data_IF_702029754726
#
_entry.id   IF_702029754726
#
_cell.length_a   1.000
_cell.length_b   1.000
_cell.length_c   1.000
_cell.angle_alpha   90.00
_cell.angle_beta   90.00
_cell.angle_gamma   90.00
#
_symmetry.space_group_name_H-M   'P 1'
#
loop_
_entity.id
_entity.type
_entity.pdbx_description
1 polymer ?
#
# COMPACT_ATOMS: atom_id res chain seq x y z
N UNK A 1 -4.69 -20.26 -9.59
CA UNK A 1 -3.49 -18.80 -9.90
C UNK A 1 -3.97 -17.85 -9.88
N UNK A 2 -5.12 -17.57 -10.43
CA UNK A 2 -6.04 -15.92 -10.83
C UNK A 2 -6.31 -15.46 -9.25
N UNK A 3 -6.46 -16.04 -7.79
CA UNK A 3 -6.29 -15.78 -6.95
C UNK A 3 -5.61 -15.04 -6.27
N UNK A 4 -4.16 -15.08 -6.81
CA UNK A 4 -3.37 -14.83 -5.46
C UNK A 4 -2.76 -12.97 -6.52
N UNK A 5 -3.12 -12.44 -8.09
CA UNK A 5 -3.02 -11.15 -8.29
C UNK A 5 -4.08 -10.61 -8.06
N UNK A 6 -5.22 -11.38 -7.58
CA UNK A 6 -6.57 -10.51 -7.22
C UNK A 6 -6.34 -10.08 -5.70
N UNK A 7 -5.72 -11.20 -5.17
CA UNK A 7 -5.30 -10.85 -3.23
C UNK A 7 -4.33 -9.29 -3.23
N UNK A 8 -3.30 -9.82 -3.99
CA UNK A 8 -2.33 -8.59 -4.16
C UNK A 8 -2.96 -7.32 -4.07
N UNK A 9 -3.55 -7.20 -5.60
CA UNK A 9 -4.71 -6.08 -5.78
C UNK A 9 -4.98 -5.23 -5.02
N UNK A 10 -6.26 -6.80 -3.98
CA UNK A 10 -7.03 -5.81 -3.17
C UNK A 10 -6.46 -5.27 -1.99
N UNK A 11 -5.79 -5.86 -1.60
CA UNK A 11 -4.99 -5.49 -0.41
C UNK A 11 -4.06 -4.69 -0.24
N UNK A 12 -3.09 -4.06 -1.48
CA UNK A 12 -2.11 -3.09 -1.57
C UNK A 12 -3.31 -2.17 -1.89
N UNK A 13 -4.01 -2.37 -2.87
CA UNK A 13 -5.11 -1.28 -3.18
C UNK A 13 -5.18 -0.62 -2.02
N UNK A 14 -6.21 -1.45 -1.25
CA UNK A 14 -6.74 -0.64 0.45
C UNK A 14 -5.48 -0.08 0.75
N UNK A 15 -4.13 -0.47 1.32
CA UNK A 15 -3.16 -0.04 1.70
C UNK A 15 -3.22 1.38 1.38
N UNK A 16 -3.04 1.63 0.07
CA UNK A 16 -2.80 2.55 -0.86
C UNK A 16 -3.45 3.72 -0.51
N UNK A 17 -5.23 3.59 -0.74
CA UNK A 17 -5.77 4.37 -0.16
C UNK A 17 -5.89 4.69 1.50
N UNK A 18 -5.61 4.14 2.38
CA UNK A 18 -5.57 4.53 3.58
C UNK A 18 -4.57 5.36 4.00
N UNK A 19 -3.37 5.12 3.21
CA UNK A 19 -1.84 6.04 2.77
C UNK A 19 -2.36 7.23 2.63
N UNK A 20 -2.76 7.82 1.65
CA UNK A 20 -3.84 8.84 0.86
C UNK A 20 -4.57 9.52 1.94
N UNK A 21 -5.78 9.07 2.48
CA UNK A 21 -6.02 9.22 3.18
C UNK A 21 -5.74 9.82 5.12
N UNK A 22 -4.58 9.00 5.19
CA UNK A 22 -3.72 9.04 6.11
C UNK A 22 -3.15 11.11 6.14
N UNK A 23 -2.53 11.27 4.85
CA UNK A 23 -2.37 12.66 4.75
C UNK A 23 -3.80 13.55 4.56
N UNK A 24 -5.01 13.07 4.08
CA UNK A 24 -5.82 14.07 4.46
C UNK A 24 -6.43 14.03 6.13
N UNK A 25 -6.24 13.39 6.64
CA UNK A 25 -5.85 13.83 8.08
C UNK A 25 -5.39 14.03 8.73
N UNK A 26 -4.06 13.82 8.38
CA UNK A 26 -3.07 15.19 8.70
C UNK A 26 -3.01 16.33 8.51
N UNK A 27 -3.44 17.05 7.39
CA UNK A 27 -4.01 18.06 6.47
C UNK A 27 -5.41 18.59 7.71
N UNK A 28 -6.23 18.05 8.22
CA UNK A 28 -7.35 18.42 9.02
C UNK A 28 -6.32 18.48 10.57
N UNK A 29 -5.23 18.17 10.85
CA UNK A 29 -4.96 17.86 12.49
C UNK A 29 -4.59 17.31 12.98
N UNK A 30 -5.50 16.42 12.30
CA UNK A 30 -5.67 15.30 12.77
C UNK A 30 -4.26 14.06 12.85
N UNK A 31 -3.09 14.42 13.58
CA UNK A 31 -1.50 13.89 13.32
C UNK A 31 -1.73 12.39 13.87
N UNK A 32 -2.36 11.93 15.07
CA UNK A 32 -2.79 10.55 15.53
C UNK A 32 -3.91 10.07 14.80
N UNK A 33 -4.84 10.25 14.19
CA UNK A 33 -5.32 9.54 13.22
C UNK A 33 -4.92 9.59 12.23
N UNK A 34 -4.06 10.22 11.37
CA UNK A 34 -3.48 9.65 9.98
C UNK A 34 -2.35 8.94 10.76
N UNK A 35 -1.44 8.95 11.84
CA UNK A 35 -0.42 7.66 11.99
C UNK A 35 -1.29 6.19 12.01
N UNK A 36 -2.55 6.16 12.67
CA UNK A 36 -3.32 5.30 12.77
C UNK A 36 -4.19 4.76 11.52
N UNK A 37 -3.87 5.39 10.42
CA UNK A 37 -3.70 5.24 9.48
C UNK A 37 -2.97 4.32 8.61
N UNK A 38 -2.11 5.00 8.59
CA UNK A 38 -0.46 3.84 8.11
C UNK A 38 -0.34 2.86 8.89
N UNK A 39 -0.61 2.82 9.71
CA UNK A 39 -0.48 1.19 10.81
C UNK A 39 -1.46 0.44 9.88
N UNK A 40 -2.92 0.81 10.23
CA UNK A 40 -3.76 -0.11 9.55
C UNK A 40 -3.47 -0.39 7.86
N UNK A 41 -3.14 0.60 7.08
CA UNK A 41 -2.97 0.42 5.88
C UNK A 41 -1.81 -0.72 6.08
N UNK A 42 -0.90 -0.50 6.30
CA UNK A 42 0.60 -1.82 6.61
C UNK A 42 -0.28 -3.07 7.14
N UNK A 43 -0.70 -3.13 7.66
CA UNK A 43 -1.54 -4.44 7.76
C UNK A 43 -2.25 -5.32 6.52
N UNK A 44 -2.55 -4.58 5.78
CA UNK A 44 -3.46 -4.10 4.84
C UNK A 44 -2.47 -5.28 3.39
N UNK A 45 -1.31 -4.10 3.86
CA UNK A 45 0.03 -4.18 2.85
C UNK A 45 0.56 -5.78 3.44
N UNK A 46 0.71 -5.75 4.36
CA UNK A 46 1.68 -7.21 4.43
C UNK A 46 0.45 -8.20 4.01
N UNK A 47 -0.77 -8.14 4.20
CA UNK A 47 -1.41 -9.13 3.59
C UNK A 47 -1.32 -9.74 2.09
N UNK A 48 -1.15 -8.58 1.60
CA UNK A 48 -1.11 -8.25 -0.10
C UNK A 48 0.47 -8.87 -0.12
N UNK A 49 1.44 -8.39 0.19
CA UNK A 49 3.07 -8.95 0.36
C UNK A 49 3.06 -10.31 0.60
N UNK A 50 2.16 -10.46 1.58
CA UNK A 50 2.54 -12.32 1.59
C UNK A 50 1.80 -13.04 0.37
N UNK A 51 0.88 -12.74 -0.05
CA UNK A 51 0.77 -13.15 -1.51
C UNK A 51 1.31 -13.10 -2.34
N UNK A 52 1.88 -11.90 -2.63
CA UNK A 52 3.20 -11.79 -3.42
C UNK A 52 4.31 -12.93 -3.40
N UNK A 53 4.79 -12.57 -1.81
CA UNK A 53 5.73 -13.61 -1.90
C UNK A 53 5.65 -15.01 -2.38
N UNK A 54 3.96 -16.02 -2.41
CA UNK A 54 3.85 -17.01 -2.93
C UNK A 54 3.48 -17.19 -4.09
N UNK A 55 2.85 -15.90 -4.95
CA UNK A 55 3.44 -15.84 -6.41
C UNK A 55 4.76 -15.55 -6.91
N UNK A 56 5.76 -14.96 -6.38
CA UNK A 56 7.20 -14.65 -6.33
C UNK A 56 7.75 -16.63 -6.45
N UNK A 57 7.56 -16.64 -5.34
CA UNK A 57 8.36 -18.59 -4.89
C UNK A 57 8.21 -19.44 -5.64
N UNK A 58 6.81 -19.07 -7.03
CA UNK A 58 6.55 -20.22 -7.67
C UNK A 58 7.34 -20.15 -9.13
N UNK A 59 7.60 -21.37 -9.96
CA UNK A 59 7.67 -21.47 -10.71
C UNK A 59 6.63 -20.99 -11.79
N UNK A 60 6.60 -20.04 -13.00
CA UNK A 60 5.78 -19.92 -14.05
C UNK A 60 6.04 -20.79 -15.03
N UNK A 61 4.79 -21.61 -15.20
CA UNK A 61 4.76 -22.59 -16.30
C UNK A 61 3.81 -21.87 -17.56
N UNK A 62 3.74 -22.86 -18.88
CA UNK A 62 3.35 -22.44 -20.22
C UNK A 62 1.94 -21.81 -20.09
N UNK A 63 1.50 -22.29 -18.85
CA UNK A 63 -0.38 -22.02 -18.83
C UNK A 63 -0.32 -20.48 -17.71
N UNK A 64 0.63 -20.48 -17.26
CA UNK A 64 0.34 -19.02 -16.76
C UNK A 64 0.84 -17.68 -17.71
N UNK A 65 1.57 -18.01 -18.63
CA UNK A 65 1.89 -16.76 -19.37
C UNK A 65 -0.07 -15.99 -19.77
N UNK A 66 -1.05 -16.61 -19.84
CA UNK A 66 -2.50 -15.89 -20.53
C UNK A 66 -2.64 -14.80 -18.98
N UNK A 67 -1.79 -15.18 -17.72
CA UNK A 67 -2.16 -14.31 -16.64
C UNK A 67 -1.00 -13.18 -16.66
N UNK A 68 -0.31 -13.27 -17.46
CA UNK A 68 1.18 -12.45 -17.39
C UNK A 68 0.52 -10.73 -16.96
N UNK A 69 -0.67 -9.94 -17.47
CA UNK A 69 -1.21 -8.85 -17.64
C UNK A 69 -1.74 -8.68 -16.16
N UNK A 70 -2.12 -9.66 -16.11
CA UNK A 70 -2.75 -9.47 -14.33
C UNK A 70 -1.80 -9.53 -13.24
N UNK A 71 -0.60 -10.64 -13.88
CA UNK A 71 0.66 -10.49 -12.73
C UNK A 71 1.16 -9.18 -12.66
N UNK A 72 1.52 -8.25 -13.62
CA UNK A 72 2.23 -7.35 -13.94
C UNK A 72 1.46 -6.10 -13.65
N UNK A 73 0.26 -6.21 -13.85
CA UNK A 73 -0.98 -5.19 -12.63
C UNK A 73 -0.48 -5.36 -11.26
N UNK A 74 -0.55 -6.84 -10.88
CA UNK A 74 -0.55 -6.64 -9.26
C UNK A 74 0.56 -6.45 -8.88
N UNK A 75 1.83 -6.58 -9.58
CA UNK A 75 3.16 -6.21 -8.81
C UNK A 75 3.35 -4.53 -8.91
N UNK A 76 2.95 -4.34 -10.10
CA UNK A 76 2.47 -2.56 -10.17
C UNK A 76 1.96 -1.72 -9.16
N UNK A 77 0.87 -2.61 -8.70
CA UNK A 77 0.25 -2.26 -7.66
C UNK A 77 0.59 -2.30 -6.55
N UNK A 78 1.66 -3.08 -5.74
CA UNK A 78 2.58 -3.52 -5.12
C UNK A 78 3.66 -2.34 -4.61
N UNK A 79 4.06 -2.18 -5.56
CA UNK A 79 5.39 -1.54 -5.56
C UNK A 79 4.71 0.14 -5.37
N UNK A 80 3.56 0.30 -6.21
CA UNK A 80 2.69 1.89 -6.17
C UNK A 80 2.50 1.85 -4.44
N UNK A 81 1.72 0.78 -3.77
CA UNK A 81 1.45 1.39 -2.41
C UNK A 81 3.12 1.54 -1.02
N UNK A 82 4.12 -0.13 -1.53
CA UNK A 82 5.18 0.54 -0.92
C UNK A 82 5.83 1.94 -1.02
N UNK A 83 5.76 2.92 -1.83
CA UNK A 83 6.35 3.46 -2.35
C UNK A 83 5.42 5.09 -1.59
N UNK A 84 4.19 4.77 -1.98
CA UNK A 84 2.95 5.85 -1.20
C UNK A 84 3.13 5.49 0.24
N UNK A 85 3.17 4.58 0.94
CA UNK A 85 3.73 4.63 2.07
C UNK A 85 4.65 5.75 2.72
N UNK A 86 6.30 5.43 1.98
CA UNK A 86 7.05 6.06 2.07
C UNK A 86 7.11 7.88 2.20
N UNK A 87 6.21 8.35 1.29
CA UNK A 87 6.38 9.57 0.74
C UNK A 87 4.66 10.33 1.78
N UNK A 88 3.79 9.61 1.92
CA UNK A 88 2.53 9.85 2.66
C UNK A 88 3.35 9.81 4.66
N UNK A 89 4.21 8.70 4.87
CA UNK A 89 4.81 9.59 5.98
C UNK A 89 5.39 10.53 6.42
N UNK A 90 6.04 10.72 5.23
CA UNK A 90 6.85 12.17 5.10
C UNK A 90 6.05 13.15 5.33
N UNK A 91 5.40 13.04 4.34
CA UNK A 91 4.36 14.43 4.67
C UNK A 91 3.53 14.79 5.55
N UNK A 92 2.96 13.46 6.49
CA UNK A 92 2.69 13.61 7.72
C UNK A 92 3.79 13.86 8.61
N UNK A 93 5.06 13.41 8.62
CA UNK A 93 6.00 14.28 9.48
C UNK A 93 6.26 15.65 9.00
N UNK A 94 5.93 16.18 8.09
CA UNK A 94 5.91 17.25 7.63
C UNK A 94 4.88 17.97 8.47
N UNK A 95 3.41 17.93 8.09
CA UNK A 95 2.08 18.32 8.63
C UNK A 95 2.17 18.64 10.20
N UNK A 96 3.03 17.65 10.79
CA UNK A 96 3.20 17.70 12.28
C UNK A 96 4.18 18.70 12.46
N UNK A 97 5.31 18.72 12.17
CA UNK A 97 6.24 19.96 12.14
C UNK A 97 5.28 21.29 11.76
N UNK A 98 4.52 21.61 10.47
CA UNK A 98 4.30 22.77 10.54
C UNK A 98 3.08 23.43 11.24
N UNK A 99 2.32 22.29 11.93
CA UNK A 99 1.47 22.62 12.76
C UNK A 99 2.08 23.10 14.18
N UNK A 100 2.89 22.34 14.52
CA UNK A 100 4.09 22.60 15.69
C UNK A 100 4.23 23.90 15.84
N UNK A 101 4.73 24.84 14.56
CA UNK A 101 5.18 26.43 14.28
C UNK A 101 3.91 27.16 13.84
N UNK A 102 3.00 26.58 14.28
CA UNK A 102 1.53 27.67 14.42
C UNK A 102 1.47 27.65 15.81
N UNK A 103 1.31 27.00 16.40
CA UNK A 103 0.87 26.68 18.36
C UNK A 103 1.92 27.44 18.79
#
# INVERSE_FOLDING_TARGET
MEMLPFQIIANVGTARSMYVEAVEEAERGNIEGARAMITEGEQCFVEGHDAHLKLFSRELGPDDVKYLPLIIHAEDQLMSAETMKIVCEKFIDMQEELQSLKA
#
